data_IF_651415764461
#
_entry.id   IF_651415764461
#
_cell.length_a   1.000
_cell.length_b   1.000
_cell.length_c   1.000
_cell.angle_alpha   90.00
_cell.angle_beta   90.00
_cell.angle_gamma   90.00
#
_symmetry.space_group_name_H-M   'P 1'
#
loop_
_entity.id
_entity.type
_entity.pdbx_description
1 polymer ?
#
# COMPACT_ATOMS: atom_id res chain seq x y z
N UNK A 1 -3.67 30.37 7.08
CA UNK A 1 -2.98 29.76 6.47
C UNK A 1 -2.73 28.07 7.10
N UNK A 2 -3.45 27.09 6.43
CA UNK A 2 -2.90 26.13 7.44
C UNK A 2 -1.33 25.68 7.12
N UNK A 3 -1.25 25.61 8.29
CA UNK A 3 0.38 25.08 8.97
C UNK A 3 0.33 23.25 8.03
N UNK A 4 0.54 22.86 6.32
CA UNK A 4 0.46 21.91 6.08
C UNK A 4 1.90 21.14 6.64
N UNK A 5 3.35 21.96 6.57
CA UNK A 5 4.04 20.80 7.09
C UNK A 5 3.87 20.23 8.70
N UNK A 6 3.24 20.89 9.67
CA UNK A 6 2.89 20.12 10.73
C UNK A 6 1.95 19.08 10.20
N UNK A 7 0.60 19.51 10.16
CA UNK A 7 -0.71 18.65 9.78
C UNK A 7 0.23 17.49 8.84
N UNK A 8 0.72 17.45 7.95
CA UNK A 8 1.75 16.38 6.72
C UNK A 8 2.49 15.38 8.33
N UNK A 9 3.19 16.28 9.04
CA UNK A 9 3.78 15.86 10.19
C UNK A 9 3.34 14.70 10.77
N UNK A 10 2.05 15.28 11.01
CA UNK A 10 1.10 14.42 11.90
C UNK A 10 0.36 13.09 11.73
N UNK A 11 0.37 13.65 10.31
CA UNK A 11 -0.15 12.85 9.31
C UNK A 11 0.67 11.56 9.49
N UNK A 12 1.74 11.93 8.92
CA UNK A 12 2.46 10.73 8.66
C UNK A 12 3.11 9.81 10.32
N UNK A 13 2.70 10.71 11.04
CA UNK A 13 3.51 9.94 12.53
C UNK A 13 2.21 8.96 12.52
N UNK A 14 0.82 9.37 12.44
CA UNK A 14 -0.50 8.56 12.60
C UNK A 14 -0.34 7.20 11.93
N UNK A 15 0.22 7.26 10.81
CA UNK A 15 0.42 6.69 9.13
C UNK A 15 1.76 5.57 9.43
N UNK A 16 2.38 6.22 10.41
CA UNK A 16 3.78 5.36 10.53
C UNK A 16 2.81 4.09 11.97
N UNK A 17 2.40 4.81 13.13
CA UNK A 17 2.19 3.96 13.77
C UNK A 17 0.88 3.08 13.76
N UNK A 18 -0.12 3.42 12.83
CA UNK A 18 -1.10 2.89 12.18
C UNK A 18 -0.56 1.39 11.26
N UNK A 19 0.51 1.38 10.53
CA UNK A 19 1.19 0.68 9.32
C UNK A 19 2.03 -0.24 10.38
N UNK A 20 2.69 0.10 11.52
CA UNK A 20 3.55 -0.76 12.11
C UNK A 20 2.36 -1.99 12.86
N UNK A 21 1.05 -1.36 13.48
CA UNK A 21 0.56 -1.89 14.53
C UNK A 21 -0.31 -2.61 13.42
N UNK A 22 -0.28 -2.58 12.01
CA UNK A 22 -1.38 -2.92 11.15
C UNK A 22 -0.16 -4.65 10.31
N UNK A 23 1.11 -4.27 10.44
CA UNK A 23 1.82 -5.55 9.71
C UNK A 23 2.24 -5.88 10.96
N UNK A 24 2.13 -5.87 12.05
CA UNK A 24 2.41 -7.02 13.30
C UNK A 24 0.92 -7.73 13.53
N UNK A 25 -0.18 -7.20 13.49
CA UNK A 25 -1.72 -7.75 13.42
C UNK A 25 -1.81 -8.71 12.31
N UNK A 26 -1.71 -7.81 10.91
CA UNK A 26 -2.51 -8.99 9.96
C UNK A 26 -1.04 -9.42 9.37
N UNK A 27 -0.36 -8.85 9.06
CA UNK A 27 0.97 -9.58 7.61
C UNK A 27 2.18 -10.33 8.46
N UNK A 28 2.35 -9.98 9.93
CA UNK A 28 3.59 -10.46 10.65
C UNK A 28 3.47 -12.12 10.60
N UNK A 29 4.31 -13.06 10.55
CA UNK A 29 4.69 -14.39 10.54
C UNK A 29 5.72 -14.43 11.65
N UNK A 30 5.86 -15.68 12.63
CA UNK A 30 6.73 -15.64 13.07
C UNK A 30 8.05 -16.51 12.48
N UNK A 31 7.49 -17.25 11.53
CA UNK A 31 8.33 -18.20 10.29
C UNK A 31 9.45 -17.05 9.90
N UNK A 32 9.15 -15.59 10.03
CA UNK A 32 10.23 -14.88 8.85
C UNK A 32 11.41 -14.73 9.92
N UNK A 33 12.60 -14.52 8.95
CA UNK A 33 14.29 -14.01 9.57
C UNK A 33 13.90 -12.29 10.12
N UNK A 34 14.38 -12.23 10.68
CA UNK A 34 14.51 -10.75 11.22
C UNK A 34 14.88 -9.57 9.90
N UNK A 35 15.57 -10.19 9.03
CA UNK A 35 16.03 -9.08 7.99
C UNK A 35 14.57 -9.26 7.12
N UNK A 36 13.78 -10.21 6.87
CA UNK A 36 12.90 -10.70 5.97
C UNK A 36 11.61 -9.43 6.79
N UNK A 37 11.51 -9.76 8.11
CA UNK A 37 10.85 -8.60 9.03
C UNK A 37 11.07 -7.24 9.06
N UNK A 38 11.89 -6.84 8.81
CA UNK A 38 12.04 -5.55 8.23
C UNK A 38 12.03 -4.57 6.79
N UNK A 39 12.46 -5.77 6.12
CA UNK A 39 11.93 -5.89 5.03
C UNK A 39 10.70 -5.26 4.71
N UNK A 40 9.85 -5.95 5.10
CA UNK A 40 8.31 -5.99 5.00
C UNK A 40 7.93 -4.77 5.60
N UNK A 41 8.31 -4.75 6.77
CA UNK A 41 7.26 -3.97 8.07
C UNK A 41 7.87 -1.98 7.36
N UNK A 42 9.21 -2.11 6.49
CA UNK A 42 9.84 -1.11 5.59
C UNK A 42 8.67 -0.68 4.40
N UNK A 43 8.55 -2.08 4.16
CA UNK A 43 7.30 -1.59 2.56
C UNK A 43 5.81 -1.14 3.29
N UNK A 44 5.17 -1.48 3.91
CA UNK A 44 4.35 -1.55 4.76
C UNK A 44 4.41 -0.10 5.49
N UNK A 45 4.88 0.40 5.98
CA UNK A 45 5.16 2.07 6.47
C UNK A 45 5.69 3.15 5.28
N UNK A 46 6.28 2.57 4.18
CA UNK A 46 6.22 3.63 3.04
C UNK A 46 5.15 3.52 2.34
N UNK A 47 4.10 2.19 2.16
CA UNK A 47 3.09 2.39 1.48
C UNK A 47 1.68 3.21 2.85
N UNK A 48 1.83 2.77 3.49
CA UNK A 48 1.43 3.52 4.71
C UNK A 48 1.02 4.97 4.39
N UNK A 49 2.22 5.47 4.74
CA UNK A 49 2.60 7.04 4.43
C UNK A 49 1.86 7.15 3.25
N UNK A 50 2.84 6.93 2.23
CA UNK A 50 2.07 6.91 0.83
C UNK A 50 0.66 7.21 0.47
N UNK A 51 -0.61 6.14 0.77
CA UNK A 51 -2.00 6.74 0.95
C UNK A 51 -1.89 7.45 1.88
N UNK A 52 -1.58 8.14 2.54
CA UNK A 52 -2.14 8.84 4.06
C UNK A 52 -2.69 9.94 3.86
N UNK A 53 -1.42 10.37 2.93
CA UNK A 53 -0.99 12.03 2.57
C UNK A 53 -2.45 12.00 1.76
N UNK A 54 -2.48 11.64 0.57
CA UNK A 54 -3.46 11.72 -0.17
C UNK A 54 -5.08 11.78 0.86
N UNK A 55 -5.20 10.66 1.15
CA UNK A 55 -6.13 10.96 1.94
C UNK A 55 -6.58 11.77 2.89
N UNK A 56 -5.44 12.16 3.75
CA UNK A 56 -5.92 13.67 4.33
C UNK A 56 -6.05 14.54 3.83
N UNK A 57 -5.81 15.20 2.69
CA UNK A 57 -5.80 15.83 1.67
C UNK A 57 -7.55 15.85 1.32
N UNK A 58 -7.65 14.52 0.76
CA UNK A 58 -9.18 14.40 0.29
C UNK A 58 -10.00 15.14 1.19
N UNK A 59 -9.99 14.17 2.83
CA UNK A 59 -10.49 14.41 3.76
C UNK A 59 -11.12 15.90 3.80
N UNK A 60 -9.45 16.50 4.03
CA UNK A 60 -9.87 18.30 4.44
C UNK A 60 -10.52 19.01 3.39
N UNK A 61 -10.39 18.78 1.75
CA UNK A 61 -10.76 19.77 0.95
C UNK A 61 -12.15 18.89 0.30
N UNK A 62 -12.50 17.83 -0.02
CA UNK A 62 -13.55 17.26 -0.09
C UNK A 62 -14.30 17.10 0.42
N UNK A 63 -14.38 16.68 1.79
CA UNK A 63 -15.15 16.61 2.92
C UNK A 63 -15.45 17.53 4.30
N UNK A 64 -14.36 18.62 3.90
CA UNK A 64 -14.34 19.38 4.74
C UNK A 64 -14.54 19.13 6.30
N UNK A 65 -13.55 17.87 6.56
CA UNK A 65 -13.64 17.56 7.70
C UNK A 65 -12.16 18.25 8.77
N UNK A 66 -12.95 18.32 10.05
CA UNK A 66 -11.92 19.04 10.86
C UNK A 66 -10.40 18.23 10.45
N UNK A 67 -9.61 19.14 10.77
CA UNK A 67 -8.30 18.89 10.59
C UNK A 67 -7.75 17.48 11.88
N UNK A 68 -7.73 17.44 13.18
CA UNK A 68 -8.37 16.52 13.81
C UNK A 68 -8.94 14.84 13.40
N UNK A 69 -9.54 15.47 12.84
CA UNK A 69 -10.40 14.15 12.47
C UNK A 69 -10.03 13.45 11.58
N UNK A 70 -9.60 14.11 10.60
CA UNK A 70 -8.96 13.91 8.88
C UNK A 70 -7.57 13.01 9.27
N UNK A 71 -6.75 13.71 10.33
CA UNK A 71 -5.51 13.45 10.72
C UNK A 71 -5.56 11.87 11.55
N UNK A 72 -7.03 11.62 12.02
CA UNK A 72 -6.95 10.37 12.32
C UNK A 72 -7.32 9.45 11.63
N UNK A 73 -8.69 9.73 11.03
CA UNK A 73 -9.50 8.97 9.57
C UNK A 73 -7.82 8.58 8.52
N UNK A 74 -7.04 9.21 8.59
CA UNK A 74 -5.92 8.81 7.61
C UNK A 74 -5.37 7.82 8.00
N UNK A 75 -5.07 8.13 9.30
CA UNK A 75 -3.98 7.35 10.13
C UNK A 75 -5.20 5.73 10.06
N UNK A 76 -6.24 5.84 10.09
CA UNK A 76 -6.69 4.45 10.58
C UNK A 76 -6.50 3.82 8.73
N UNK A 77 -7.34 4.88 7.87
CA UNK A 77 -7.28 4.23 6.49
C UNK A 77 -5.73 3.39 6.33
N UNK A 78 -4.36 4.40 6.71
CA UNK A 78 -3.05 3.36 6.82
C UNK A 78 -3.25 1.70 7.10
N UNK A 79 -3.86 2.25 8.47
CA UNK A 79 -3.92 0.97 9.33
C UNK A 79 -4.65 -0.25 8.17
N UNK A 80 -5.88 0.29 7.87
CA UNK A 80 -7.08 -0.79 7.51
C UNK A 80 -6.33 -1.20 5.81
N UNK A 81 -6.07 -0.28 5.15
CA UNK A 81 -5.67 -0.32 4.07
C UNK A 81 -4.29 -0.96 3.37
N UNK A 82 -3.65 -0.31 3.90
CA UNK A 82 -1.82 -0.46 3.56
C UNK A 82 -1.70 -1.95 3.50
N UNK A 83 -2.19 -3.03 4.34
CA UNK A 83 -1.96 -4.40 4.34
C UNK A 83 -2.74 -5.15 3.38
N UNK A 84 -3.88 -4.68 2.88
CA UNK A 84 -4.91 -5.22 2.37
C UNK A 84 -4.31 -4.73 0.73
N UNK A 85 -3.82 -3.77 0.28
CA UNK A 85 -3.41 -3.34 -1.35
C UNK A 85 -2.30 -4.53 -0.78
N UNK A 86 -1.30 -4.31 0.06
CA UNK A 86 -0.16 -5.24 -0.28
C UNK A 86 -0.24 -6.35 -0.51
N UNK A 87 -0.97 -7.36 0.09
CA UNK A 87 -1.69 -8.70 0.05
C UNK A 87 -2.58 -8.45 -1.15
N UNK A 88 -3.29 -8.04 -1.95
CA UNK A 88 -3.88 -7.91 -3.09
C UNK A 88 -2.95 -7.68 -3.95
N UNK A 89 -1.62 -6.98 -3.78
CA UNK A 89 -0.76 -6.55 -5.13
C UNK A 89 0.49 -7.82 -4.80
N UNK A 90 0.37 -8.97 -4.03
CA UNK A 90 1.30 -10.20 -3.99
C UNK A 90 0.68 -11.28 -4.79
N UNK A 91 -0.82 -10.99 -4.27
CA UNK A 91 -1.73 -12.18 -5.25
C UNK A 91 -1.63 -11.67 -6.71
N UNK A 92 -1.87 -9.97 -7.19
CA UNK A 92 -1.93 -9.97 -8.09
C UNK A 92 -0.71 -10.09 -9.53
N UNK A 93 0.01 -9.79 -8.74
CA UNK A 93 1.54 -9.77 -9.43
C UNK A 93 1.93 -11.06 -9.87
N UNK A 94 2.03 -12.31 -8.79
CA UNK A 94 1.59 -13.45 -9.68
C UNK A 94 0.65 -13.95 -10.61
N UNK A 95 -0.78 -13.20 -10.72
CA UNK A 95 -1.45 -13.50 -11.42
C UNK A 95 -1.19 -12.83 -12.68
N UNK A 96 -1.11 -11.29 -12.75
CA UNK A 96 -0.50 -10.47 -13.93
C UNK A 96 0.89 -11.34 -14.57
N UNK A 97 1.51 -11.82 -13.94
CA UNK A 97 3.25 -12.69 -14.34
C UNK A 97 2.33 -13.74 -15.13
N UNK A 98 1.76 -14.55 -14.72
CA UNK A 98 1.38 -15.78 -15.18
C UNK A 98 0.46 -15.52 -16.42
N UNK A 99 -0.36 -14.64 -16.46
CA UNK A 99 -1.14 -13.45 -18.05
C UNK A 99 -0.39 -13.60 -18.74
N UNK A 100 0.49 -12.66 -18.51
CA UNK A 100 1.35 -12.21 -19.61
C UNK A 100 2.36 -13.20 -20.38
N UNK A 101 3.17 -14.28 -19.83
CA UNK A 101 3.36 -15.05 -20.01
C UNK A 101 2.65 -15.95 -21.15
N UNK A 102 1.16 -16.31 -20.22
CA UNK A 102 0.32 -17.07 -21.44
C UNK A 102 -0.05 -15.99 -23.03
N UNK A 103 0.15 -14.87 -21.93
CA UNK A 103 -0.20 -14.30 -24.04
C UNK A 103 0.89 -14.23 -24.72
N UNK A 104 2.11 -14.20 -24.03
CA UNK A 104 3.95 -14.14 -25.16
C UNK A 104 3.69 -15.51 -25.58
N UNK A 105 3.32 -16.39 -24.72
CA UNK A 105 3.59 -17.86 -25.71
C UNK A 105 2.66 -18.10 -26.68
N UNK A 106 1.43 -17.68 -26.20
CA UNK A 106 0.12 -17.02 -27.29
C UNK A 106 0.10 -16.67 -28.62
N UNK A 107 1.19 -15.42 -28.60
CA UNK A 107 1.90 -14.89 -29.66
C UNK A 107 2.43 -15.75 -30.44
N UNK A 108 3.49 -15.75 -29.60
CA UNK A 108 4.65 -16.77 -30.41
C UNK A 108 4.35 -18.08 -30.56
N UNK A 109 3.11 -18.78 -30.52
CA UNK A 109 2.25 -19.66 -31.22
C UNK A 109 1.79 -19.60 -32.68
N UNK A 110 1.41 -18.20 -32.17
CA UNK A 110 0.69 -17.65 -33.88
C UNK A 110 1.66 -17.69 -35.10
N UNK A 111 2.68 -16.56 -34.10
CA UNK A 111 3.84 -16.43 -35.03
C UNK A 111 4.69 -17.73 -36.17
N UNK A 112 4.64 -18.30 -34.93
CA UNK A 112 5.38 -20.32 -35.67
C UNK A 112 4.58 -20.51 -36.66
N UNK A 113 2.97 -20.48 -36.62
CA UNK A 113 2.23 -21.31 -37.22
C UNK A 113 2.23 -20.16 -38.44
N UNK A 114 2.36 -19.20 -38.33
CA UNK A 114 2.43 -18.18 -40.28
C UNK A 114 3.65 -18.37 -40.97
N UNK A 115 4.78 -18.75 -40.03
CA UNK A 115 6.04 -19.28 -40.48
C UNK A 115 6.14 -20.74 -41.38
N UNK A 116 4.70 -20.84 -41.30
CA UNK A 116 4.54 -22.71 -41.99
C UNK A 116 3.49 -22.52 -43.04
#
# INVERSE_FOLDING_TARGET
>A
MIDFDYNFLLVSIWALIGSVIGFYVIRYKPQWSTETCIKQLIISVSVGIFFAIPSYVIFVEKYALSERLSILLAGSTAFCITDLIITLWFKLKDTVANGIIALVNSILNKLSNRGK
#
